data_IF_643649242257
#
_entry.id   IF_643649242257
#
_cell.length_a   1.000
_cell.length_b   1.000
_cell.length_c   1.000
_cell.angle_alpha   90.00
_cell.angle_beta   90.00
_cell.angle_gamma   90.00
#
_symmetry.space_group_name_H-M   'P 1'
#
loop_
_entity.id
_entity.type
_entity.pdbx_description
1 polymer ?
#
# COMPACT_ATOMS: atom_id res chain seq x y z
N UNK A 1 20.21 -7.92 -4.91
CA UNK A 1 19.73 -7.23 -6.31
C UNK A 1 18.23 -6.87 -5.22
N UNK A 2 18.02 -4.73 -4.78
CA UNK A 2 17.57 -4.37 -4.04
C UNK A 2 16.71 -2.94 -5.26
N UNK A 3 15.59 -3.38 -5.44
CA UNK A 3 14.82 -2.22 -6.21
C UNK A 3 15.10 -0.81 -6.06
N UNK A 4 15.08 0.09 -6.85
CA UNK A 4 15.51 1.53 -6.54
C UNK A 4 14.05 2.21 -6.03
N UNK A 5 13.71 2.78 -5.44
CA UNK A 5 11.98 3.54 -5.44
C UNK A 5 11.97 4.58 -6.20
N UNK A 6 11.36 4.43 -6.69
CA UNK A 6 10.56 5.99 -7.65
C UNK A 6 10.18 6.69 -6.81
N UNK A 7 10.40 8.17 -7.19
CA UNK A 7 9.85 9.29 -6.56
C UNK A 7 8.39 8.96 -5.84
N UNK A 8 7.54 8.67 -6.93
CA UNK A 8 6.00 8.67 -6.91
C UNK A 8 5.63 7.28 -6.18
N UNK A 9 6.69 6.13 -5.93
CA UNK A 9 6.47 4.98 -4.85
C UNK A 9 7.00 5.72 -3.64
N UNK A 10 8.11 6.13 -3.60
CA UNK A 10 8.20 6.99 -2.30
C UNK A 10 7.36 7.85 -1.81
N UNK A 11 6.32 8.56 -2.35
CA UNK A 11 5.67 9.26 -2.06
C UNK A 11 4.63 9.00 -1.57
N UNK A 12 4.15 7.88 -2.32
CA UNK A 12 2.80 6.97 -1.64
C UNK A 12 3.19 6.21 -0.57
N UNK A 13 3.92 5.74 -0.24
CA UNK A 13 4.48 4.71 0.77
C UNK A 13 4.48 5.99 2.16
N UNK A 14 5.23 7.19 2.15
CA UNK A 14 5.50 7.96 2.88
C UNK A 14 3.98 8.75 3.20
N UNK A 15 3.09 9.03 2.38
CA UNK A 15 2.24 9.89 2.38
C UNK A 15 0.92 9.00 3.03
N UNK A 16 1.30 7.41 3.34
CA UNK A 16 0.49 6.07 3.51
C UNK A 16 0.81 6.39 5.15
N UNK A 17 1.80 6.24 5.45
CA UNK A 17 2.95 6.39 7.05
C UNK A 17 2.34 7.46 7.49
N UNK A 18 2.07 8.76 6.98
CA UNK A 18 1.64 9.54 7.53
C UNK A 18 0.17 10.00 7.64
N UNK A 19 -0.33 9.78 6.94
CA UNK A 19 -1.75 9.11 6.80
C UNK A 19 -1.93 8.68 7.90
N UNK A 20 -1.54 7.45 8.61
CA UNK A 20 -1.35 6.47 9.74
C UNK A 20 -1.22 6.94 11.22
N UNK A 21 -0.22 8.07 10.98
CA UNK A 21 0.73 8.46 12.13
C UNK A 21 -0.31 9.32 12.89
N UNK A 22 -1.34 9.54 11.91
CA UNK A 22 -2.47 11.29 12.52
C UNK A 22 -3.69 10.36 12.85
N UNK A 23 -4.25 9.19 12.15
CA UNK A 23 -5.31 8.64 12.96
C UNK A 23 -5.21 7.40 13.65
N UNK A 24 -4.33 6.83 14.11
CA UNK A 24 -3.63 6.10 15.45
C UNK A 24 -3.34 6.82 16.29
N UNK A 25 -4.34 6.84 17.85
CA UNK A 25 -4.45 7.62 18.87
C UNK A 25 -3.41 6.70 19.49
N UNK A 26 -3.27 4.94 19.71
CA UNK A 26 -2.10 4.88 19.92
C UNK A 26 -0.46 4.52 18.92
N UNK A 27 -0.16 5.41 19.96
CA UNK A 27 1.20 5.68 19.64
C UNK A 27 1.95 4.71 19.36
N UNK A 28 1.90 3.34 19.48
CA UNK A 28 2.68 2.23 19.55
C UNK A 28 2.97 1.31 17.89
N UNK A 29 1.75 1.60 17.59
CA UNK A 29 1.84 0.87 16.13
C UNK A 29 2.12 1.47 15.04
N UNK A 30 2.04 2.64 14.86
CA UNK A 30 2.72 3.60 13.89
C UNK A 30 4.39 3.90 14.28
N UNK A 31 5.15 3.13 14.00
CA UNK A 31 6.65 3.53 14.15
C UNK A 31 7.56 3.40 12.90
N UNK A 32 8.67 4.19 12.63
CA UNK A 32 9.64 3.77 11.88
C UNK A 32 9.44 2.29 10.99
N UNK A 33 9.56 1.30 11.51
CA UNK A 33 9.37 0.14 11.31
C UNK A 33 8.51 -0.07 10.41
N UNK A 34 7.17 0.61 10.46
CA UNK A 34 5.94 0.33 9.41
C UNK A 34 6.59 0.40 8.17
N UNK A 35 7.16 2.22 8.07
CA UNK A 35 7.83 2.56 6.55
C UNK A 35 8.48 2.05 6.05
N UNK A 36 9.36 1.18 6.97
CA UNK A 36 10.62 0.44 6.94
C UNK A 36 10.10 -1.73 5.84
N UNK A 37 8.99 -1.62 6.74
CA UNK A 37 8.50 -2.16 5.89
C UNK A 37 7.70 -3.00 4.99
N UNK A 38 6.86 -1.29 4.99
CA UNK A 38 6.41 -1.08 3.35
C UNK A 38 6.97 -0.93 2.18
N UNK A 39 8.28 -0.29 2.35
CA UNK A 39 9.92 0.03 1.47
C UNK A 39 9.94 -1.75 1.29
N UNK A 40 10.00 -2.58 1.86
CA UNK A 40 10.68 -3.97 1.86
C UNK A 40 9.42 -4.59 1.10
N UNK A 41 8.48 -4.46 1.24
CA UNK A 41 7.19 -5.40 0.66
C UNK A 41 7.10 -4.65 -0.61
N UNK A 42 7.43 -3.51 -0.99
CA UNK A 42 7.30 -2.82 -2.12
C UNK A 42 8.71 -3.45 -3.31
N UNK A 43 9.71 -2.89 -2.70
CA UNK A 43 10.44 -3.68 -3.15
C UNK A 43 10.80 -5.70 -3.21
N UNK A 44 9.92 -6.01 -2.72
CA UNK A 44 9.44 -7.64 -2.85
C UNK A 44 8.88 -8.15 -4.07
N UNK A 45 7.68 -7.01 -3.94
CA UNK A 45 7.26 -7.23 -5.07
C UNK A 45 7.43 -6.84 -6.45
N UNK A 46 8.41 -5.52 -6.86
CA UNK A 46 8.93 -5.42 -7.83
C UNK A 46 10.28 -6.41 -8.01
N UNK A 47 10.73 -7.07 -6.99
CA UNK A 47 11.41 -8.48 -7.53
C UNK A 47 10.91 -9.14 -8.33
N UNK A 48 9.54 -9.46 -7.67
CA UNK A 48 8.72 -10.91 -8.40
C UNK A 48 8.05 -10.76 -9.28
N UNK A 49 8.17 -9.30 -9.99
CA UNK A 49 7.67 -8.81 -11.32
C UNK A 49 9.17 -8.61 -12.50
N UNK A 50 10.24 -8.98 -11.66
CA UNK A 50 11.49 -9.15 -12.13
C UNK A 50 11.78 -7.86 -12.64
N UNK A 51 11.67 -6.28 -11.91
CA UNK A 51 11.88 -4.96 -12.12
C UNK A 51 12.88 -4.61 -10.98
N UNK A 52 13.74 -3.85 -11.46
CA UNK A 52 15.32 -3.17 -10.51
C UNK A 52 14.64 -1.70 -10.33
N UNK A 53 13.67 -1.68 -10.45
CA UNK A 53 12.71 -0.16 -10.04
C UNK A 53 11.55 -0.49 -9.44
N UNK A 54 10.89 0.15 -7.98
CA UNK A 54 9.94 0.18 -8.13
C UNK A 54 9.15 1.25 -8.11
N UNK A 55 7.98 0.58 -9.13
CA UNK A 55 6.81 1.27 -9.66
C UNK A 55 5.47 1.73 -8.50
N UNK A 56 4.69 2.51 -8.99
CA UNK A 56 3.48 2.68 -8.04
C UNK A 56 2.77 1.97 -7.60
N UNK A 57 2.80 0.68 -8.62
CA UNK A 57 1.81 -0.66 -8.54
C UNK A 57 2.53 -1.06 -7.29
N UNK A 58 3.85 -1.27 -7.14
CA UNK A 58 4.49 -1.86 -6.22
C UNK A 58 4.15 -1.61 -4.85
N UNK A 59 4.50 0.15 -4.60
CA UNK A 59 4.17 0.49 -3.23
C UNK A 59 1.97 0.49 -2.64
N UNK A 60 1.40 0.52 -4.15
CA UNK A 60 -0.21 0.41 -3.61
C UNK A 60 -0.72 -1.10 -3.19
N UNK A 61 0.48 -2.17 -4.31
CA UNK A 61 0.20 -3.30 -3.51
C UNK A 61 0.79 -4.15 -1.98
N UNK A 62 1.83 -3.23 -1.83
CA UNK A 62 2.55 -3.58 0.01
C UNK A 62 1.48 -2.64 0.65
N UNK A 63 0.58 -1.42 0.68
CA UNK A 63 -0.42 -0.66 1.36
C UNK A 63 -1.24 -1.80 1.71
N UNK A 64 -2.06 -2.40 0.12
CA UNK A 64 -3.64 -3.20 0.27
C UNK A 64 -2.79 -4.61 1.16
N UNK A 65 -1.68 -5.24 1.15
CA UNK A 65 -0.98 -6.43 2.00
C UNK A 65 -1.20 -5.93 3.64
N UNK A 66 -0.94 -5.06 3.66
CA UNK A 66 -0.90 -4.34 5.06
C UNK A 66 -2.16 -4.25 5.70
N UNK A 67 -2.98 -3.55 5.06
CA UNK A 67 -4.15 -3.12 5.35
C UNK A 67 -5.38 -4.89 5.76
N UNK A 68 -4.97 -5.51 4.60
CA UNK A 68 -5.82 -6.86 4.40
C UNK A 68 -4.97 -8.23 5.86
N UNK A 69 -3.62 -7.68 6.07
CA UNK A 69 -3.14 -8.34 7.29
C UNK A 69 -3.71 -7.64 8.46
N UNK A 70 -3.84 -6.68 8.44
CA UNK A 70 -4.27 -6.19 10.02
C UNK A 70 -5.59 -5.99 9.73
N UNK A 71 -6.85 -6.48 9.37
CA UNK A 71 -8.40 -6.70 9.29
C UNK A 71 -8.76 -5.38 9.78
N UNK A 72 -7.81 -4.28 9.50
CA UNK A 72 -8.22 -2.66 9.86
C UNK A 72 -8.89 -2.65 8.34
N UNK A 73 -10.37 -1.58 8.87
CA UNK A 73 -11.38 -0.42 8.04
C UNK A 73 -10.21 0.44 7.54
N UNK A 74 -9.18 0.13 7.09
CA UNK A 74 -8.11 1.40 6.44
C UNK A 74 -8.35 2.11 5.36
N UNK A 75 -7.80 2.72 4.34
CA UNK A 75 -8.06 3.45 3.57
C UNK A 75 -8.60 2.93 2.51
N UNK A 76 -8.87 1.47 2.53
CA UNK A 76 -9.74 0.96 1.81
C UNK A 76 -11.16 0.21 2.29
N UNK A 77 -12.16 1.00 1.82
CA UNK A 77 -13.97 0.45 2.48
C UNK A 77 -13.62 -0.67 2.95
N UNK A 78 -12.78 -1.86 1.90
CA UNK A 78 -13.37 -3.08 2.01
C UNK A 78 -11.83 -4.00 2.16
N UNK A 79 -11.48 -3.60 3.31
CA UNK A 79 -10.29 -4.10 3.65
C UNK A 79 -10.50 -5.32 4.38
N UNK A 80 -11.68 -5.45 4.86
CA UNK A 80 -11.97 -6.88 5.64
C UNK A 80 -11.37 -8.49 4.20
N UNK A 81 -10.31 -9.04 4.19
CA UNK A 81 -10.46 -10.16 3.84
C UNK A 81 -11.46 -11.26 3.76
N UNK A 82 -12.63 -11.10 4.61
CA UNK A 82 -14.10 -11.51 4.97
C UNK A 82 -14.68 -11.09 4.32
N UNK A 83 -14.76 -9.86 3.58
CA UNK A 83 -16.11 -9.72 2.38
C UNK A 83 -15.65 -8.86 1.54
N UNK A 84 -14.27 -9.32 0.96
CA UNK A 84 -13.53 -8.77 -0.45
C UNK A 84 -14.45 -9.55 -1.78
N UNK A 85 -15.32 -8.80 -2.25
CA UNK A 85 -15.69 -9.34 -3.97
C UNK A 85 -14.92 -9.10 -4.27
N UNK A 86 -14.62 -10.57 -5.16
CA UNK A 86 -13.97 -10.88 -6.28
C UNK A 86 -14.10 -10.59 -7.66
N UNK A 87 -13.91 -9.22 -8.15
CA UNK A 87 -14.42 -8.93 -9.72
C UNK A 87 -13.93 -9.97 -10.73
N UNK A 88 -14.88 -10.32 -11.58
CA UNK A 88 -14.34 -11.14 -12.54
C UNK A 88 -12.93 -10.70 -13.14
N UNK A 89 -12.42 -9.64 -13.14
CA UNK A 89 -11.44 -9.34 -14.07
C UNK A 89 -10.73 -7.80 -12.84
N UNK A 90 -9.52 -9.06 -12.07
CA UNK A 90 -8.69 -8.62 -11.19
C UNK A 90 -7.62 -7.04 -11.43
N UNK A 91 -7.84 -6.93 -12.78
CA UNK A 91 -7.00 -5.54 -13.25
C UNK A 91 -8.05 -4.74 -12.72
N UNK A 92 -9.41 -4.86 -13.04
CA UNK A 92 -10.57 -3.92 -13.01
C UNK A 92 -10.24 -3.66 -11.07
N UNK A 93 -10.38 -4.51 -10.47
CA UNK A 93 -10.66 -4.25 -8.96
C UNK A 93 -9.34 -3.87 -8.50
N UNK A 94 -7.43 -4.13 -8.83
CA UNK A 94 -6.63 -3.59 -8.58
C UNK A 94 -6.80 -2.06 -9.42
N UNK A 95 -7.07 -1.74 -10.52
CA UNK A 95 -6.88 0.40 -11.11
C UNK A 95 -8.39 0.63 -10.01
N UNK A 96 -9.56 -0.16 -9.57
CA UNK A 96 -10.44 0.38 -8.59
C UNK A 96 -9.99 0.78 -7.08
N UNK A 97 -9.50 -0.23 -6.81
CA UNK A 97 -8.48 -0.17 -5.37
C UNK A 97 -7.39 0.97 -5.42
N UNK A 98 -6.66 1.19 -6.28
CA UNK A 98 -5.15 2.15 -7.25
C UNK A 98 -6.03 3.28 -6.85
N UNK A 99 -7.10 3.92 -7.58
CA UNK A 99 -7.37 4.70 -7.80
C UNK A 99 -8.01 5.52 -6.29
N UNK A 100 -8.91 5.04 -5.67
CA UNK A 100 -9.75 5.15 -4.40
C UNK A 100 -8.07 5.47 -3.62
N UNK A 101 -7.08 4.72 -3.14
CA UNK A 101 -6.08 4.57 -2.44
C UNK A 101 -5.53 5.88 -2.72
N UNK A 102 -5.23 6.04 -3.97
CA UNK A 102 -4.99 7.79 -4.18
C UNK A 102 -5.46 8.54 -4.12
N UNK A 103 -6.96 9.01 -4.16
CA UNK A 103 -7.61 9.89 -3.97
C UNK A 103 -7.57 10.23 -2.15
N UNK A 104 -7.76 9.31 -1.38
CA UNK A 104 -7.63 9.41 -0.01
C UNK A 104 -6.21 9.99 0.72
N UNK A 105 -5.03 9.57 -0.40
CA UNK A 105 -3.75 10.05 0.14
C UNK A 105 -3.60 12.06 -0.70
N UNK A 106 -4.67 12.06 -1.21
CA UNK A 106 -4.27 13.17 -1.93
C UNK A 106 -3.50 13.24 -3.74
N UNK A 107 -3.30 12.22 -3.97
CA UNK A 107 -2.30 11.70 -4.98
C UNK A 107 -3.21 11.36 -6.10
N UNK A 108 -4.68 11.52 -6.40
CA UNK A 108 -4.99 11.15 -7.30
C UNK A 108 -5.15 12.36 -8.78
#
# INVERSE_FOLDING_TARGET
FKPNLSKFSERILVRYYQTQRSTDHEKARTTIRLLESLIRLAQAHSRLMFRDTVFPQDAIAAIILVEASLATSGLTDDASALHMSFDENPDKLFRKKKNELLEKLDLG
#
